data_IF_567366709962
#
_entry.id   IF_567366709962
#
_cell.length_a   1.000
_cell.length_b   1.000
_cell.length_c   1.000
_cell.angle_alpha   90.00
_cell.angle_beta   90.00
_cell.angle_gamma   90.00
#
_symmetry.space_group_name_H-M   'P 1'
#
loop_
_entity.id
_entity.type
_entity.pdbx_description
1 polymer ?
#
# COMPACT_ATOMS: atom_id res chain seq x y z
N UNK A 1 41.16 59.46 -10.96
CA UNK A 1 40.94 59.58 -9.48
C UNK A 1 41.48 58.22 -9.08
N UNK A 2 42.51 57.79 -8.34
CA UNK A 2 42.66 56.82 -7.05
C UNK A 2 41.87 57.35 -6.60
N UNK A 3 41.50 56.50 -5.30
CA UNK A 3 42.23 55.91 -4.24
C UNK A 3 41.74 54.60 -3.68
N UNK A 4 42.46 53.41 -3.25
CA UNK A 4 42.11 52.27 -2.40
C UNK A 4 42.21 52.62 -1.07
N UNK A 5 41.27 51.69 -0.56
CA UNK A 5 40.86 51.52 1.16
C UNK A 5 41.46 50.14 1.25
N UNK A 6 42.52 49.27 1.80
CA UNK A 6 42.84 48.33 2.87
C UNK A 6 42.87 48.55 4.26
N UNK A 7 42.61 47.57 4.82
CA UNK A 7 43.10 47.37 6.37
C UNK A 7 42.16 46.22 6.47
N UNK A 8 43.35 45.27 7.05
CA UNK A 8 44.13 44.63 8.14
C UNK A 8 43.32 44.55 9.49
N UNK A 9 42.65 43.69 10.11
CA UNK A 9 43.57 42.55 11.36
C UNK A 9 42.63 41.92 11.79
N UNK A 10 42.95 41.04 12.83
CA UNK A 10 44.20 40.47 13.33
C UNK A 10 43.74 38.53 13.33
N UNK A 11 44.59 38.20 13.15
CA UNK A 11 44.40 36.25 14.04
C UNK A 11 44.83 36.45 15.16
N UNK A 12 44.04 35.77 16.29
CA UNK A 12 44.77 35.15 17.49
C UNK A 12 44.26 34.01 17.99
N UNK A 13 45.15 32.71 17.88
CA UNK A 13 45.27 31.32 18.55
C UNK A 13 44.45 30.79 19.65
N UNK A 14 44.02 29.38 19.20
CA UNK A 14 43.61 28.27 20.15
C UNK A 14 44.80 28.31 21.44
N UNK A 15 43.97 27.33 22.28
CA UNK A 15 44.07 25.84 22.01
C UNK A 15 43.10 25.26 23.29
N UNK A 16 42.96 24.03 22.83
CA UNK A 16 42.51 23.02 23.84
C UNK A 16 40.85 22.77 23.80
N UNK A 17 40.37 21.44 23.20
CA UNK A 17 40.29 20.13 23.86
C UNK A 17 39.06 20.06 25.06
N UNK A 18 37.97 18.59 23.88
CA UNK A 18 37.29 17.80 24.42
C UNK A 18 36.93 16.80 23.54
N UNK A 19 37.68 15.69 23.50
CA UNK A 19 37.31 14.28 22.80
C UNK A 19 35.68 14.11 23.18
N UNK A 20 35.44 14.25 22.29
CA UNK A 20 34.10 12.84 22.31
C UNK A 20 34.28 11.72 20.91
N UNK A 21 34.59 10.94 21.33
CA UNK A 21 34.46 9.54 20.59
C UNK A 21 33.06 9.65 20.37
N UNK A 22 32.65 9.90 18.93
CA UNK A 22 31.43 9.48 18.47
C UNK A 22 31.65 8.33 16.75
N UNK A 23 30.91 7.16 17.60
CA UNK A 23 31.40 6.10 16.43
C UNK A 23 30.63 6.40 15.19
N UNK A 24 30.67 5.88 13.81
CA UNK A 24 29.66 6.80 12.86
C UNK A 24 28.63 5.65 12.66
N UNK A 25 27.44 6.48 13.04
CA UNK A 25 26.24 5.81 12.69
C UNK A 25 25.90 5.44 11.00
N UNK A 26 26.42 4.29 10.20
CA UNK A 26 26.16 3.52 9.65
C UNK A 26 24.78 3.75 9.03
N UNK A 27 24.72 5.14 8.61
CA UNK A 27 23.12 5.52 7.59
C UNK A 27 23.63 4.58 6.76
N UNK A 28 23.33 3.57 5.73
CA UNK A 28 23.02 2.82 4.99
C UNK A 28 23.05 4.28 3.45
N UNK A 29 24.59 3.84 2.54
CA UNK A 29 25.01 4.95 2.06
C UNK A 29 24.43 5.70 0.59
N UNK A 30 22.95 4.38 0.32
CA UNK A 30 21.50 4.57 -0.84
C UNK A 30 20.83 5.69 -0.17
N UNK A 31 20.99 6.03 1.11
CA UNK A 31 19.63 6.83 1.71
C UNK A 31 20.23 8.53 1.86
N UNK A 32 21.70 8.71 1.31
CA UNK A 32 22.58 9.99 2.00
C UNK A 32 22.34 10.79 0.33
N UNK A 33 22.42 9.10 -0.78
CA UNK A 33 22.60 9.32 -2.28
C UNK A 33 21.17 10.02 -2.82
N UNK A 34 20.08 9.21 -2.22
CA UNK A 34 18.26 9.93 -2.79
C UNK A 34 18.24 11.13 -2.07
N UNK A 35 18.35 11.27 -0.53
CA UNK A 35 18.22 12.50 -0.17
C UNK A 35 18.92 13.78 -0.64
N UNK A 36 20.18 13.73 -1.53
CA UNK A 36 20.77 14.97 -2.44
C UNK A 36 19.87 14.84 -3.47
N UNK A 37 19.64 13.44 -3.98
CA UNK A 37 18.94 14.15 -5.82
C UNK A 37 17.22 14.08 -5.29
N UNK A 38 16.72 13.94 -4.98
CA UNK A 38 15.17 14.33 -4.73
C UNK A 38 14.95 14.71 -3.34
N UNK A 39 15.07 15.54 -2.66
CA UNK A 39 14.97 16.46 -1.75
C UNK A 39 14.67 15.29 -0.25
N UNK A 40 14.00 16.15 0.82
CA UNK A 40 13.63 15.45 2.00
C UNK A 40 12.10 14.54 1.93
N UNK A 41 11.79 16.00 0.72
CA UNK A 41 9.84 15.08 0.76
C UNK A 41 9.94 13.59 -0.12
N UNK A 42 10.96 13.69 -0.85
CA UNK A 42 10.33 12.49 -1.69
C UNK A 42 11.18 11.16 -0.66
N UNK A 43 12.09 11.56 0.41
CA UNK A 43 12.59 10.41 1.10
C UNK A 43 11.27 10.27 2.00
N UNK A 44 10.59 11.16 2.77
CA UNK A 44 9.75 11.40 3.66
C UNK A 44 8.00 10.03 2.41
N UNK A 45 8.34 10.69 1.49
CA UNK A 45 7.19 9.98 0.58
C UNK A 45 7.47 7.95 0.26
N UNK A 46 9.04 7.93 -0.13
CA UNK A 46 9.20 6.32 0.15
C UNK A 46 9.54 6.14 1.60
N UNK A 47 9.61 6.47 2.77
CA UNK A 47 9.81 5.92 3.89
C UNK A 47 7.83 5.60 4.85
N UNK A 48 7.20 6.36 3.98
CA UNK A 48 5.72 6.05 4.32
C UNK A 48 4.99 4.54 4.69
N UNK A 49 6.19 3.44 4.88
CA UNK A 49 5.32 2.35 5.50
C UNK A 49 5.06 2.69 6.56
N UNK A 50 4.18 2.38 7.32
CA UNK A 50 3.40 2.69 8.62
C UNK A 50 4.41 2.49 9.70
N UNK A 51 4.32 2.95 11.21
CA UNK A 51 5.14 3.75 11.44
C UNK A 51 4.17 3.54 13.07
N UNK A 52 3.13 2.77 13.25
CA UNK A 52 2.32 3.33 14.69
C UNK A 52 3.04 2.36 15.43
N UNK A 53 3.66 2.62 16.92
CA UNK A 53 4.42 1.95 17.79
C UNK A 53 3.32 1.05 19.01
N UNK A 54 3.60 0.45 19.17
CA UNK A 54 2.91 -0.87 19.78
C UNK A 54 3.30 -0.36 21.18
N UNK A 55 2.55 0.04 22.03
CA UNK A 55 2.98 0.92 24.06
C UNK A 55 3.47 -0.13 24.55
N UNK A 56 3.27 -1.40 24.19
CA UNK A 56 3.42 -2.51 25.05
C UNK A 56 4.85 -2.89 25.34
N UNK A 57 5.08 -3.37 26.92
CA UNK A 57 6.58 -3.78 26.79
C UNK A 57 7.51 -4.42 26.51
N UNK A 58 8.49 -4.80 25.86
CA UNK A 58 8.97 -6.02 24.62
C UNK A 58 8.44 -7.67 25.29
N UNK A 59 8.38 -7.55 26.73
CA UNK A 59 8.18 -8.97 27.10
C UNK A 59 6.84 -9.46 27.82
N UNK A 60 5.71 -8.18 27.20
CA UNK A 60 4.37 -8.10 27.52
C UNK A 60 3.84 -9.79 26.59
N UNK A 61 2.91 -10.28 27.20
CA UNK A 61 2.22 -11.68 26.31
C UNK A 61 1.46 -11.45 25.91
N UNK A 62 0.69 -12.51 24.70
CA UNK A 62 0.17 -11.81 23.37
C UNK A 62 -0.93 -11.47 23.35
N UNK A 63 -1.67 -12.21 25.10
CA UNK A 63 -3.25 -11.26 25.15
C UNK A 63 -3.35 -9.89 25.69
N UNK A 64 -2.03 -9.36 26.45
CA UNK A 64 -1.62 -7.89 26.47
C UNK A 64 -1.72 -7.18 25.58
N UNK A 65 -0.70 -7.90 23.97
CA UNK A 65 -0.47 -6.77 23.22
C UNK A 65 -1.67 -6.83 22.48
N UNK A 66 -2.35 -7.92 22.19
CA UNK A 66 -4.20 -8.06 21.52
C UNK A 66 -4.79 -7.19 21.94
N UNK A 67 -4.79 -7.06 23.21
CA UNK A 67 -5.93 -6.23 24.05
C UNK A 67 -5.25 -4.26 23.98
N UNK A 68 -3.82 -4.28 23.47
CA UNK A 68 -4.05 -2.70 23.31
C UNK A 68 -3.96 -2.55 21.90
N UNK A 69 -3.75 -3.66 20.76
CA UNK A 69 -3.82 -3.26 19.39
C UNK A 69 -5.63 -2.95 19.40
N UNK A 70 -6.21 -4.25 20.11
CA UNK A 70 -7.96 -3.49 19.90
C UNK A 70 -8.18 -2.37 20.63
N UNK A 71 -7.76 -2.17 21.55
CA UNK A 71 -8.12 -0.46 22.59
C UNK A 71 -7.10 0.34 21.72
N UNK A 72 -6.45 0.57 21.20
CA UNK A 72 -5.16 1.75 21.08
C UNK A 72 -4.71 1.99 19.30
N UNK A 73 -5.60 1.07 18.55
CA UNK A 73 -5.26 0.70 16.89
C UNK A 73 -6.15 2.18 16.84
N UNK A 74 -4.88 3.18 15.28
CA UNK A 74 -5.62 4.34 15.31
C UNK A 74 -6.42 4.04 13.88
N UNK A 75 -6.91 2.48 13.51
CA UNK A 75 -7.38 2.07 12.81
C UNK A 75 -8.15 0.86 13.19
N UNK A 76 -8.75 1.10 14.22
CA UNK A 76 -9.55 -0.33 14.51
C UNK A 76 -11.44 -0.35 13.63
N UNK A 77 -12.00 -1.10 14.11
CA UNK A 77 -11.39 -2.59 14.19
C UNK A 77 -9.88 -3.54 13.37
N UNK A 78 -9.33 -2.82 12.68
CA UNK A 78 -8.28 -3.00 11.78
C UNK A 78 -6.92 -2.89 12.75
N UNK A 79 -5.98 -3.63 12.40
CA UNK A 79 -4.54 -3.37 13.27
C UNK A 79 -3.58 -2.82 12.22
N UNK A 80 -3.83 -2.78 10.89
CA UNK A 80 -3.12 -2.28 9.89
C UNK A 80 -4.14 -1.77 8.64
N UNK A 81 -3.39 -0.80 7.39
CA UNK A 81 -4.45 -0.19 6.97
C UNK A 81 -3.53 0.55 5.87
N UNK A 82 -4.29 -0.15 4.29
CA UNK A 82 -3.40 0.03 2.99
C UNK A 82 -4.19 1.50 2.38
N UNK A 83 -3.27 2.53 2.18
CA UNK A 83 -3.91 3.87 1.32
C UNK A 83 -3.28 3.78 0.12
N UNK A 84 -4.42 4.16 -0.71
CA UNK A 84 -4.09 4.49 -2.20
C UNK A 84 -4.69 5.76 -3.00
N UNK A 85 -3.64 6.20 -3.20
CA UNK A 85 -4.19 7.52 -3.90
C UNK A 85 -4.04 7.38 -5.24
N UNK A 86 -5.24 8.16 -6.23
CA UNK A 86 -5.01 8.21 -7.33
C UNK A 86 -5.13 9.82 -8.03
N UNK A 87 -4.38 10.00 -9.13
CA UNK A 87 -4.66 10.93 -9.74
C UNK A 87 -4.92 11.29 -11.51
N UNK A 88 -5.21 11.91 -12.02
CA UNK A 88 -5.36 11.95 -13.32
C UNK A 88 -4.99 12.81 -14.17
N UNK A 89 -4.45 12.71 -15.34
CA UNK A 89 -4.01 13.68 -16.35
C UNK A 89 -4.94 13.45 -17.57
N UNK A 90 -5.42 14.66 -17.88
CA UNK A 90 -6.30 14.07 -19.50
C UNK A 90 -6.11 15.72 -20.76
N UNK A 91 -6.27 15.45 -21.46
CA UNK A 91 -6.67 16.22 -22.55
C UNK A 91 -7.92 15.59 -23.31
N UNK A 92 -8.57 16.87 -23.75
CA UNK A 92 -10.08 16.21 -24.37
C UNK A 92 -10.06 16.88 -25.81
N UNK A 93 -10.47 16.06 -26.39
CA UNK A 93 -10.85 16.96 -27.88
C UNK A 93 -11.93 16.95 -28.20
N UNK A 94 -12.82 17.87 -28.77
CA UNK A 94 -14.08 17.85 -29.26
C UNK A 94 -14.52 18.35 -30.24
N UNK A 95 -15.85 17.64 -30.76
CA UNK A 95 -16.18 17.99 -32.20
C UNK A 95 -18.45 18.15 -32.23
N UNK A 96 -18.11 19.63 -32.78
CA UNK A 96 -19.64 19.98 -33.23
C UNK A 96 -19.89 19.37 -34.16
N UNK A 97 -21.28 18.75 -33.40
CA UNK A 97 -22.18 18.07 -34.52
C UNK A 97 -22.95 18.99 -35.55
N UNK A 98 -22.72 18.30 -36.84
CA UNK A 98 -23.01 19.49 -38.17
C UNK A 98 -24.54 19.14 -38.32
N UNK A 99 -25.23 18.44 -37.35
CA UNK A 99 -26.76 18.04 -37.67
C UNK A 99 -27.50 18.87 -36.29
N UNK A 100 -26.75 19.27 -35.46
CA UNK A 100 -27.64 19.85 -34.37
C UNK A 100 -26.17 21.24 -33.79
N UNK A 101 -25.75 22.00 -34.88
CA UNK A 101 -25.14 23.42 -34.27
C UNK A 101 -24.99 23.61 -32.60
N UNK A 102 -24.36 23.76 -32.10
CA UNK A 102 -24.61 24.27 -30.74
C UNK A 102 -24.46 22.58 -30.10
N UNK A 103 -24.12 21.57 -30.62
CA UNK A 103 -23.99 20.24 -30.30
C UNK A 103 -22.65 20.34 -30.04
N UNK A 104 -22.15 19.77 -28.99
CA UNK A 104 -20.62 18.72 -28.78
C UNK A 104 -19.94 17.74 -28.17
N UNK A 105 -19.54 16.38 -28.75
CA UNK A 105 -19.10 15.30 -28.62
C UNK A 105 -17.99 15.69 -27.81
N UNK A 106 -17.63 15.40 -26.83
CA UNK A 106 -16.47 15.41 -25.97
C UNK A 106 -15.87 13.99 -25.93
N UNK A 107 -14.50 13.90 -26.20
CA UNK A 107 -14.07 12.41 -25.78
C UNK A 107 -12.62 12.82 -25.29
N UNK A 108 -11.90 12.04 -24.57
CA UNK A 108 -10.61 11.89 -23.81
C UNK A 108 -9.78 11.56 -25.18
N UNK A 109 -8.87 12.36 -25.91
CA UNK A 109 -7.70 12.04 -26.52
C UNK A 109 -6.10 11.39 -26.07
N UNK A 110 -5.88 11.87 -25.13
CA UNK A 110 -5.22 11.41 -23.84
C UNK A 110 -4.99 11.52 -22.60
N UNK A 111 -5.10 10.24 -21.76
CA UNK A 111 -5.01 9.70 -20.50
C UNK A 111 -4.08 9.22 -19.79
N UNK A 112 -3.93 9.72 -18.59
CA UNK A 112 -2.74 8.60 -17.37
C UNK A 112 -3.59 8.69 -16.03
N UNK A 113 -2.95 7.54 -15.36
CA UNK A 113 -3.32 7.57 -13.92
C UNK A 113 -2.25 7.22 -12.95
N UNK A 114 -2.26 8.54 -12.61
CA UNK A 114 -0.89 7.83 -11.79
C UNK A 114 -1.37 7.18 -10.09
N UNK A 115 -0.73 6.56 -9.43
CA UNK A 115 -1.55 6.15 -8.46
C UNK A 115 -0.14 5.84 -6.92
N UNK A 116 -0.73 6.22 -6.16
CA UNK A 116 0.82 6.34 -4.66
C UNK A 116 0.25 5.72 -4.04
N UNK A 117 1.00 4.02 -3.04
CA UNK A 117 0.24 3.10 -2.18
C UNK A 117 1.35 3.27 -1.22
N UNK A 118 0.77 3.02 -0.17
CA UNK A 118 1.68 2.86 1.40
C UNK A 118 0.45 1.89 2.23
N UNK A 119 0.94 0.96 2.77
CA UNK A 119 0.76 0.26 3.41
C UNK A 119 1.26 0.18 5.00
N UNK A 120 0.08 0.96 5.84
CA UNK A 120 0.48 1.13 7.32
C UNK A 120 0.05 0.04 7.98
N UNK A 121 1.05 -0.64 8.41
CA UNK A 121 1.63 -1.86 9.37
C UNK A 121 2.48 -1.60 10.89
N UNK A 122 1.64 -2.18 11.75
CA UNK A 122 1.93 -1.74 13.44
C UNK A 122 3.58 -2.26 13.84
N UNK A 123 4.43 -1.49 14.34
CA UNK A 123 6.05 -1.66 14.52
C UNK A 123 6.23 -1.62 16.23
N UNK A 124 6.84 -3.04 16.51
CA UNK A 124 7.06 -3.60 17.85
C UNK A 124 8.18 -4.55 17.53
N UNK A 125 9.04 -5.07 18.94
CA UNK A 125 10.21 -5.70 18.83
C UNK A 125 9.87 -6.79 20.11
N UNK A 126 9.09 -7.47 20.00
CA UNK A 126 8.99 -8.31 21.55
C UNK A 126 10.02 -9.65 21.72
N UNK A 127 10.40 -10.12 22.97
CA UNK A 127 11.73 -10.57 22.92
C UNK A 127 11.07 -11.78 23.28
N UNK A 128 9.62 -12.23 24.40
CA UNK A 128 8.88 -13.03 24.61
C UNK A 128 8.21 -13.96 23.80
N UNK A 129 7.55 -13.37 23.15
CA UNK A 129 6.41 -14.00 21.80
C UNK A 129 7.09 -13.48 20.67
N UNK A 130 8.03 -13.44 20.27
CA UNK A 130 8.85 -13.10 18.96
C UNK A 130 7.95 -13.46 18.16
N UNK A 131 8.18 -15.06 17.44
CA UNK A 131 7.67 -15.77 16.64
C UNK A 131 6.43 -15.83 16.43
N UNK A 132 5.61 -15.61 17.53
CA UNK A 132 3.72 -15.48 17.42
C UNK A 132 3.68 -14.02 16.77
N UNK A 133 4.38 -12.91 17.26
CA UNK A 133 4.66 -11.68 16.81
C UNK A 133 4.77 -10.83 15.28
N UNK A 134 5.90 -12.13 15.19
CA UNK A 134 6.29 -11.90 13.33
C UNK A 134 5.58 -12.74 12.54
N UNK A 135 4.19 -13.88 13.21
CA UNK A 135 3.66 -14.55 12.14
C UNK A 135 2.54 -13.61 12.21
N UNK A 136 1.63 -12.93 13.43
CA UNK A 136 0.54 -12.31 12.85
C UNK A 136 0.81 -11.20 12.02
N UNK A 137 2.17 -10.98 12.18
CA UNK A 137 2.42 -9.40 11.61
C UNK A 137 2.64 -9.79 10.20
N UNK A 138 3.30 -11.04 9.98
CA UNK A 138 3.47 -12.14 8.39
C UNK A 138 1.82 -11.71 7.72
N UNK A 139 0.94 -12.28 8.90
CA UNK A 139 -0.31 -12.62 8.15
C UNK A 139 -1.29 -11.33 7.70
N UNK A 140 -1.05 -10.43 9.01
CA UNK A 140 -1.63 -8.80 8.37
C UNK A 140 -0.81 -8.15 7.30
N UNK A 141 0.41 -8.85 6.98
CA UNK A 141 1.00 -7.88 5.60
C UNK A 141 -0.05 -8.71 4.68
N UNK A 142 -0.23 -9.76 4.41
CA UNK A 142 -0.73 -10.39 3.74
C UNK A 142 -2.24 -10.06 3.18
N UNK A 143 -2.87 -10.12 4.31
CA UNK A 143 -4.01 -9.09 4.30
C UNK A 143 -3.87 -7.71 3.44
N UNK A 144 -3.03 -6.76 3.77
CA UNK A 144 -2.59 -5.42 3.20
C UNK A 144 -1.96 -6.02 1.50
N UNK A 145 -1.94 -6.63 1.30
CA UNK A 145 -1.31 -7.19 -0.31
C UNK A 145 -2.21 -7.19 -0.74
N UNK A 146 -3.67 -8.02 -0.24
CA UNK A 146 -5.17 -7.48 -0.94
C UNK A 146 -5.81 -6.35 -1.19
N UNK A 147 -5.29 -5.21 0.24
CA UNK A 147 -5.90 -4.09 -0.42
C UNK A 147 -5.10 -3.39 -1.84
N UNK A 148 -3.64 -3.53 -1.41
CA UNK A 148 -2.68 -3.34 -2.51
C UNK A 148 -2.87 -4.11 -4.24
N UNK A 149 -3.71 -5.04 -4.27
CA UNK A 149 -3.96 -5.95 -5.22
C UNK A 149 -5.48 -4.86 -5.64
N UNK A 150 -6.47 -4.68 -5.12
CA UNK A 150 -7.23 -3.92 -4.94
C UNK A 150 -6.85 -2.87 -6.02
N UNK A 151 -5.96 -1.75 -5.27
CA UNK A 151 -5.31 -0.56 -6.00
C UNK A 151 -4.85 -0.58 -7.11
N UNK A 152 -4.22 -1.75 -7.37
CA UNK A 152 -3.70 -1.84 -8.85
C UNK A 152 -4.54 -2.37 -10.02
N UNK A 153 -5.43 -3.25 -9.12
CA UNK A 153 -6.85 -3.61 -10.62
C UNK A 153 -7.61 -2.46 -10.82
N UNK A 154 -7.58 -1.79 -10.02
CA UNK A 154 -8.30 -0.06 -9.65
C UNK A 154 -8.09 0.82 -10.87
N UNK A 155 -6.39 1.04 -10.11
CA UNK A 155 -5.40 1.61 -11.89
C UNK A 155 -6.55 1.34 -13.18
N UNK A 156 -6.39 0.17 -13.40
CA UNK A 156 -6.60 -0.29 -14.86
C UNK A 156 -7.87 0.26 -14.90
N UNK A 157 -8.88 -0.06 -13.96
CA UNK A 157 -10.02 0.29 -14.16
C UNK A 157 -10.33 2.21 -14.80
N UNK A 158 -9.43 2.92 -13.91
CA UNK A 158 -9.93 3.99 -13.98
C UNK A 158 -8.87 4.52 -15.58
N UNK A 159 -8.00 4.08 -15.59
CA UNK A 159 -7.14 4.02 -17.08
C UNK A 159 -8.48 3.92 -18.44
N UNK A 160 -8.69 2.81 -17.92
CA UNK A 160 -10.26 2.68 -18.71
C UNK A 160 -11.43 3.03 -19.28
N UNK A 161 -11.73 3.51 -17.74
CA UNK A 161 -13.05 4.28 -17.80
C UNK A 161 -12.73 5.96 -18.06
N UNK A 162 -11.31 6.69 -18.01
CA UNK A 162 -11.20 7.34 -18.89
C UNK A 162 -10.88 7.59 -20.35
N UNK A 163 -10.51 6.40 -20.61
CA UNK A 163 -9.92 6.56 -21.93
C UNK A 163 -11.61 6.29 -22.88
N UNK A 164 -12.27 5.69 -22.11
CA UNK A 164 -13.77 5.72 -22.91
C UNK A 164 -14.66 6.69 -22.36
N UNK A 165 -14.39 7.29 -21.70
CA UNK A 165 -15.03 8.63 -21.39
C UNK A 165 -15.29 9.38 -22.74
N UNK A 166 -16.70 10.05 -22.44
CA UNK A 166 -17.84 10.40 -24.19
C UNK A 166 -18.46 11.37 -23.56
N UNK A 167 -18.35 12.76 -23.50
CA UNK A 167 -20.21 13.63 -23.08
C UNK A 167 -20.44 14.04 -24.05
N UNK A 168 -21.50 14.23 -24.70
CA UNK A 168 -22.53 14.37 -25.35
C UNK A 168 -23.36 16.73 -24.62
N UNK A 169 -22.90 17.77 -25.33
CA UNK A 169 -23.39 18.22 -24.42
C UNK A 169 -23.74 19.76 -24.95
N UNK A 170 -24.95 20.74 -25.08
CA UNK A 170 -24.90 21.86 -26.10
C UNK A 170 -23.94 22.98 -25.02
N UNK A 171 -23.18 23.56 -25.71
CA UNK A 171 -22.26 24.40 -25.72
C UNK A 171 -21.88 25.73 -26.49
N UNK A 172 -21.31 26.93 -26.49
CA UNK A 172 -21.35 28.13 -27.23
C UNK A 172 -19.98 27.70 -28.06
N UNK A 173 -19.00 27.20 -28.05
CA UNK A 173 -17.78 26.55 -28.06
C UNK A 173 -16.66 25.45 -27.79
N UNK A 174 -15.86 25.01 -28.16
CA UNK A 174 -15.06 24.12 -27.74
C UNK A 174 -14.69 24.64 -26.42
N UNK A 175 -14.28 25.45 -25.69
CA UNK A 175 -13.55 25.83 -24.47
C UNK A 175 -14.90 25.64 -23.70
N UNK A 176 -16.24 25.75 -23.74
CA UNK A 176 -17.09 25.44 -23.10
C UNK A 176 -17.80 24.19 -23.19
N UNK A 177 -17.46 23.63 -24.18
CA UNK A 177 -17.85 21.62 -23.81
C UNK A 177 -16.85 21.29 -23.51
N UNK A 178 -15.63 21.74 -23.73
CA UNK A 178 -14.34 21.22 -22.69
C UNK A 178 -14.57 21.26 -21.37
N UNK A 179 -14.58 22.61 -20.75
CA UNK A 179 -15.35 22.88 -19.82
C UNK A 179 -16.37 21.77 -18.92
N UNK A 180 -17.24 22.12 -19.61
CA UNK A 180 -18.71 20.92 -18.72
C UNK A 180 -18.35 19.86 -18.97
N UNK A 181 -17.83 19.34 -19.89
CA UNK A 181 -17.04 17.79 -20.03
C UNK A 181 -15.68 17.28 -18.73
N UNK A 182 -15.30 18.80 -18.62
CA UNK A 182 -14.46 18.38 -17.10
C UNK A 182 -14.97 18.08 -16.04
N UNK A 183 -15.92 19.19 -15.73
CA UNK A 183 -16.87 19.21 -14.67
C UNK A 183 -17.66 17.82 -14.28
N UNK A 184 -18.62 17.23 -15.53
CA UNK A 184 -19.18 15.53 -15.40
C UNK A 184 -17.60 15.06 -15.17
N UNK A 185 -16.42 14.69 -15.83
CA UNK A 185 -15.59 13.79 -15.51
C UNK A 185 -14.81 13.60 -14.47
N UNK A 186 -15.54 15.03 -13.84
CA UNK A 186 -14.36 15.36 -12.22
C UNK A 186 -15.31 14.89 -11.12
N UNK A 187 -16.82 14.50 -11.42
CA UNK A 187 -17.65 14.27 -10.66
C UNK A 187 -17.65 12.67 -11.00
N UNK A 188 -17.76 12.03 -12.08
CA UNK A 188 -17.57 10.45 -12.38
C UNK A 188 -16.34 10.15 -11.61
N UNK A 189 -15.56 10.54 -11.58
CA UNK A 189 -13.83 10.35 -10.97
C UNK A 189 -14.20 10.15 -9.48
N UNK A 190 -14.98 11.32 -8.62
CA UNK A 190 -15.17 11.13 -7.79
C UNK A 190 -16.39 9.74 -6.77
N UNK A 191 -16.83 9.44 -7.85
CA UNK A 191 -17.97 8.52 -7.82
C UNK A 191 -16.68 7.01 -8.04
N UNK A 192 -15.93 7.36 -8.90
CA UNK A 192 -15.18 6.06 -9.40
C UNK A 192 -14.20 6.11 -8.23
N UNK A 193 -13.81 6.42 -7.40
CA UNK A 193 -12.77 6.68 -6.41
C UNK A 193 -13.58 6.11 -5.13
N UNK A 194 -14.59 6.37 -4.77
CA UNK A 194 -15.52 5.94 -3.93
C UNK A 194 -15.89 4.23 -4.27
N UNK A 195 -16.07 4.00 -5.45
CA UNK A 195 -16.20 2.68 -5.87
C UNK A 195 -15.23 1.62 -5.32
N UNK A 196 -13.89 2.41 -5.69
CA UNK A 196 -12.60 1.73 -4.92
C UNK A 196 -12.32 1.60 -3.51
N UNK A 197 -12.89 2.68 -2.84
CA UNK A 197 -12.90 2.68 -1.17
C UNK A 197 -14.26 1.28 -0.72
N UNK A 198 -15.29 1.55 -1.61
CA UNK A 198 -16.29 0.51 -1.14
C UNK A 198 -15.54 -0.93 -1.32
N UNK A 199 -14.48 -1.08 -2.34
CA UNK A 199 -13.92 -3.07 -2.31
C UNK A 199 -12.70 -2.62 -1.83
N UNK A 200 -12.13 -1.69 -1.32
CA UNK A 200 -11.24 -2.02 -0.30
C UNK A 200 -11.82 -2.58 1.15
N UNK A 201 -12.99 -2.15 1.66
CA UNK A 201 -13.58 -1.39 2.38
C UNK A 201 -14.33 -3.22 2.51
N UNK A 202 -14.91 -3.50 1.78
CA UNK A 202 -15.18 -5.18 1.53
C UNK A 202 -14.07 -6.34 1.88
N UNK A 203 -12.59 -6.28 2.08
CA UNK A 203 -11.53 -7.03 2.50
C UNK A 203 -11.76 -6.71 4.17
N UNK A 204 -12.32 -5.61 4.77
CA UNK A 204 -12.41 -5.43 6.33
C UNK A 204 -13.89 -5.75 6.46
N UNK A 205 -13.88 -6.38 8.07
CA UNK A 205 -12.40 -6.05 9.06
C UNK A 205 -11.93 -7.33 9.24
N UNK A 206 -10.69 -6.94 9.06
CA UNK A 206 -9.69 -8.39 9.59
C UNK A 206 -9.22 -8.60 10.79
N UNK A 207 -8.86 -9.60 11.61
CA UNK A 207 -8.91 -10.00 12.66
C UNK A 207 -7.69 -10.49 12.67
N UNK A 208 -6.62 -10.19 12.99
CA UNK A 208 -4.98 -10.98 13.54
C UNK A 208 -5.09 -11.22 15.07
N UNK A 209 -4.62 -13.06 14.72
CA UNK A 209 -4.36 -13.60 15.94
C UNK A 209 -2.91 -14.02 16.58
N UNK A 210 -3.00 -13.39 17.59
CA UNK A 210 -1.14 -13.56 18.32
C UNK A 210 -1.37 -14.52 19.02
N UNK A 211 -1.19 -15.75 19.00
CA UNK A 211 -1.20 -17.10 20.24
C UNK A 211 -0.20 -18.33 18.94
N UNK A 212 0.10 -19.18 20.44
CA UNK A 212 0.85 -20.13 20.55
C UNK A 212 1.16 -20.78 19.19
N UNK A 213 1.70 -21.46 18.37
CA UNK A 213 2.12 -21.93 17.09
C UNK A 213 1.50 -23.14 16.36
N UNK A 214 0.98 -23.04 15.21
CA UNK A 214 0.19 -24.26 14.99
C UNK A 214 0.64 -25.60 15.30
N UNK A 215 -0.25 -25.96 16.23
CA UNK A 215 0.12 -27.71 16.67
C UNK A 215 0.37 -28.39 15.24
N UNK A 216 1.76 -28.82 15.22
CA UNK A 216 1.92 -29.54 14.34
C UNK A 216 0.83 -30.93 13.76
N UNK A 217 0.64 -30.80 12.66
CA UNK A 217 -0.17 -31.92 11.94
C UNK A 217 -0.14 -33.36 12.68
N UNK A 218 -1.46 -33.60 13.32
CA UNK A 218 -1.29 -34.82 14.18
C UNK A 218 -0.41 -35.85 12.87
N UNK A 219 0.65 -36.84 13.85
CA UNK A 219 1.18 -37.76 12.52
C UNK A 219 0.34 -38.87 12.16
N UNK A 220 0.08 -39.09 10.77
CA UNK A 220 -0.70 -39.45 9.89
C UNK A 220 -0.96 -41.12 11.06
N UNK A 221 -2.16 -41.45 11.30
CA UNK A 221 -2.49 -42.74 12.07
C UNK A 221 -1.70 -43.82 11.05
N UNK A 222 -1.08 -44.60 12.19
CA UNK A 222 -0.23 -46.02 11.33
C UNK A 222 -1.41 -46.47 10.49
N UNK A 223 -0.69 -47.19 9.13
CA UNK A 223 -1.78 -46.96 8.14
C UNK A 223 -2.17 -48.81 9.18
N UNK A 224 -3.79 -48.21 8.79
CA UNK A 224 -4.61 -49.90 9.22
C UNK A 224 -3.67 -50.79 8.61
N UNK A 225 -3.38 -52.22 9.15
CA UNK A 225 -2.74 -53.59 8.73
C UNK A 225 -3.22 -53.47 7.32
N UNK A 226 -2.69 -53.92 5.86
CA UNK A 226 -3.00 -54.20 4.53
C UNK A 226 -4.19 -55.32 5.14
N UNK A 227 -5.69 -55.46 4.84
CA UNK A 227 -6.10 -56.36 4.89
C UNK A 227 -5.55 -57.43 3.66
N UNK A 228 -5.54 -58.92 4.24
CA UNK A 228 -4.59 -59.60 3.62
C UNK A 228 -5.96 -59.91 2.55
N UNK A 229 -5.35 -60.75 1.33
CA UNK A 229 -6.17 -60.30 0.07
C UNK A 229 -6.94 -61.47 0.42
N UNK A 230 -8.03 -61.50 0.14
CA UNK A 230 -9.74 -62.49 -0.20
C UNK A 230 -8.88 -63.72 -0.78
N UNK A 231 -8.90 -64.62 -0.33
CA UNK A 231 -8.69 -65.97 -0.97
C UNK A 231 -9.68 -66.39 -1.91
N UNK A 232 -9.50 -66.60 -2.98
CA UNK A 232 -10.55 -66.62 -3.95
C UNK A 232 -11.25 -68.06 -3.71
N UNK A 233 -12.64 -67.59 -4.29
CA UNK A 233 -13.33 -68.64 -4.22
C UNK A 233 -12.87 -69.57 -5.22
N UNK A 234 -13.46 -71.29 -4.18
CA UNK A 234 -12.96 -72.58 -5.24
C UNK A 234 -14.05 -72.96 -6.31
N UNK A 235 -12.99 -73.14 -7.19
CA UNK A 235 -14.26 -73.76 -7.99
C UNK A 235 -15.13 -75.26 -7.72
N UNK A 236 -16.08 -75.43 -8.09
CA UNK A 236 -17.43 -76.62 -7.53
C UNK A 236 -16.71 -77.88 -8.71
N UNK A 237 -16.77 -79.00 -7.89
CA UNK A 237 -16.43 -80.57 -8.73
C UNK A 237 -16.68 -80.64 -9.81
N UNK A 238 -16.22 -81.37 -10.85
CA UNK A 238 -17.06 -81.88 -12.02
C UNK A 238 -17.14 -83.37 -11.19
N UNK A 239 -18.50 -83.87 -11.39
CA UNK A 239 -18.69 -85.04 -11.23
C UNK A 239 -18.22 -85.69 -12.56
N UNK A 240 -17.81 -87.20 -12.90
CA UNK A 240 -18.00 -87.76 -13.65
C UNK A 240 -19.32 -88.74 -13.47
#
# INVERSE_FOLDING_TARGET
MAVAGHQHGAEQERPDQYARDTTPSQTPQGVLALQRAAGNGAVARLMAVQRYAVGAKKDADSATVLAWLAANSPYAPEAAHTKAAFSMKRAFDATESKESPGTWTVTVKSSSVAMTKSVDMPTWAPTKIKAEWDAAHSALRAHEALHEGVADKWKTTLEGRLSTFTHTTAASSWDDATAKAGVELNALWATWIQEHQDDQDKLDPYAVTIGAPPTPPAPPAPAAPEAAPESGENPPPIEE
#
